data_IF_074700271953
#
_entry.id   IF_074700271953
#
_cell.length_a   1.000
_cell.length_b   1.000
_cell.length_c   1.000
_cell.angle_alpha   90.00
_cell.angle_beta   90.00
_cell.angle_gamma   90.00
#
_symmetry.space_group_name_H-M   'P 1'
#
loop_
_entity.id
_entity.type
_entity.pdbx_description
1 polymer ?
#
# COMPACT_ATOMS: atom_id res chain seq x y z
N UNK A 1 20.06 -23.97 33.07
CA UNK A 1 18.51 -23.72 31.91
C UNK A 1 18.35 -25.48 31.41
N UNK A 2 18.95 -25.63 30.58
CA UNK A 2 18.46 -26.94 29.99
C UNK A 2 19.11 -28.07 30.55
N UNK A 3 19.67 -28.02 30.96
CA UNK A 3 21.08 -29.20 31.85
C UNK A 3 20.31 -28.94 33.37
N UNK A 4 19.95 -28.05 33.59
CA UNK A 4 18.76 -28.35 35.01
C UNK A 4 17.90 -29.12 34.89
N UNK A 5 17.14 -28.88 33.89
CA UNK A 5 15.68 -29.44 33.64
C UNK A 5 15.70 -31.02 33.31
N UNK A 6 17.40 -31.66 32.90
CA UNK A 6 17.30 -32.95 32.89
C UNK A 6 17.67 -33.43 33.91
N UNK A 7 18.37 -32.73 34.66
CA UNK A 7 18.77 -33.26 36.12
C UNK A 7 17.74 -33.54 37.06
N UNK A 8 16.57 -32.47 36.85
CA UNK A 8 15.64 -32.56 37.64
C UNK A 8 14.34 -33.77 37.41
N UNK A 9 14.35 -34.04 35.63
CA UNK A 9 14.16 -35.36 35.38
C UNK A 9 14.33 -36.10 35.89
N UNK A 10 15.59 -36.69 35.95
CA UNK A 10 16.54 -37.93 36.54
C UNK A 10 16.28 -37.95 37.79
N UNK A 11 16.13 -36.72 38.70
CA UNK A 11 15.73 -37.20 40.54
C UNK A 11 14.39 -37.86 40.16
N UNK A 12 13.37 -37.25 39.68
CA UNK A 12 12.11 -37.63 39.71
C UNK A 12 11.66 -39.11 39.52
N UNK A 13 12.96 -39.57 38.16
CA UNK A 13 12.96 -40.66 38.14
C UNK A 13 13.31 -42.11 39.08
N UNK A 14 14.02 -41.69 39.99
CA UNK A 14 14.67 -42.43 40.80
C UNK A 14 13.87 -43.29 41.97
N UNK A 15 12.73 -42.63 42.56
CA UNK A 15 11.95 -42.56 43.77
C UNK A 15 10.39 -43.19 43.19
N UNK A 16 10.54 -43.88 42.23
CA UNK A 16 8.98 -44.73 42.08
C UNK A 16 9.71 -46.39 41.31
N UNK A 17 10.50 -46.51 42.24
CA UNK A 17 10.91 -47.98 42.02
C UNK A 17 11.13 -48.61 43.42
N UNK A 18 9.65 -48.58 43.95
CA UNK A 18 9.04 -49.41 44.90
C UNK A 18 7.78 -49.90 45.00
N UNK A 19 7.45 -51.13 44.85
CA UNK A 19 5.85 -51.45 45.09
C UNK A 19 5.10 -51.38 44.21
N UNK A 20 5.43 -52.44 43.06
CA UNK A 20 4.26 -52.84 42.21
C UNK A 20 3.73 -54.26 42.71
N UNK A 21 2.71 -54.90 43.13
CA UNK A 21 2.45 -55.90 43.47
C UNK A 21 1.91 -56.67 42.13
N UNK A 22 2.24 -58.05 42.09
CA UNK A 22 2.37 -59.18 41.04
C UNK A 22 0.67 -59.33 40.48
N UNK A 23 0.75 -58.88 39.10
CA UNK A 23 -0.63 -58.51 38.56
C UNK A 23 -0.70 -60.36 38.20
N UNK A 24 -1.56 -60.63 38.25
CA UNK A 24 -2.19 -62.40 37.56
C UNK A 24 -2.25 -62.72 36.47
N UNK A 25 -1.55 -64.03 36.38
CA UNK A 25 -1.24 -64.72 35.34
C UNK A 25 -3.39 -65.26 34.83
N UNK A 26 -3.87 -64.61 33.80
CA UNK A 26 -4.84 -64.71 33.27
C UNK A 26 -4.91 -66.34 32.54
N UNK A 27 -5.02 -67.61 33.48
CA UNK A 27 -4.49 -68.55 32.35
C UNK A 27 -5.76 -68.74 31.21
N UNK A 28 -5.23 -68.45 30.28
CA UNK A 28 -5.91 -69.32 28.99
C UNK A 28 -6.11 -70.45 29.50
N UNK A 29 -7.15 -71.20 29.16
CA UNK A 29 -6.86 -72.92 29.50
C UNK A 29 -6.76 -73.13 28.07
N UNK A 30 -5.53 -73.32 28.29
CA UNK A 30 -4.99 -74.41 27.09
C UNK A 30 -5.79 -75.73 26.98
N UNK A 31 -6.35 -76.02 25.51
CA UNK A 31 -7.07 -76.70 25.70
C UNK A 31 -6.62 -78.18 25.02
N UNK A 32 -5.99 -79.16 25.92
CA UNK A 32 -5.39 -80.63 25.51
C UNK A 32 -5.08 -80.29 23.32
N UNK A 33 -4.20 -80.94 23.24
CA UNK A 33 -3.92 -81.54 22.09
C UNK A 33 -4.86 -82.86 21.20
N UNK A 34 -5.84 -82.43 21.44
CA UNK A 34 -6.81 -83.81 20.56
C UNK A 34 -6.29 -84.03 19.12
N UNK A 35 -5.57 -84.66 18.81
CA UNK A 35 -4.70 -85.05 17.65
C UNK A 35 -5.90 -85.12 16.44
N UNK A 36 -7.38 -85.33 16.76
CA UNK A 36 -7.80 -85.47 15.64
C UNK A 36 -9.29 -84.09 15.04
N UNK A 37 -9.10 -83.14 13.95
CA UNK A 37 -9.50 -81.76 13.84
C UNK A 37 -11.19 -81.79 13.91
N UNK A 38 -11.64 -82.94 14.18
CA UNK A 38 -13.39 -83.21 13.83
C UNK A 38 -13.79 -83.26 15.88
N UNK A 39 -12.76 -83.63 16.43
CA UNK A 39 -13.05 -83.43 17.80
C UNK A 39 -13.02 -82.50 18.69
N UNK A 40 -12.11 -81.62 18.07
CA UNK A 40 -12.06 -80.17 18.62
C UNK A 40 -13.36 -79.58 17.97
N UNK A 41 -13.69 -79.61 16.35
CA UNK A 41 -14.91 -78.47 16.36
C UNK A 41 -16.21 -79.44 16.83
N UNK A 42 -16.25 -80.40 17.39
CA UNK A 42 -17.47 -80.97 18.09
C UNK A 42 -17.22 -79.83 19.56
N UNK A 43 -16.19 -80.30 20.10
CA UNK A 43 -15.95 -79.60 21.67
C UNK A 43 -16.39 -78.30 21.15
N UNK A 44 -15.67 -77.35 20.23
CA UNK A 44 -15.85 -76.03 20.25
C UNK A 44 -17.55 -76.04 19.77
N UNK A 45 -17.87 -76.10 18.88
CA UNK A 45 -19.32 -76.40 19.09
C UNK A 45 -20.30 -76.33 19.80
N UNK A 46 -19.95 -77.63 20.74
CA UNK A 46 -21.08 -78.19 21.52
C UNK A 46 -20.71 -77.24 22.65
N UNK A 47 -19.45 -76.56 23.17
CA UNK A 47 -19.11 -75.80 24.26
C UNK A 47 -19.42 -73.92 23.51
N UNK A 48 -19.47 -73.90 22.82
CA UNK A 48 -19.61 -72.63 22.05
C UNK A 48 -18.82 -71.68 22.57
N UNK A 49 -17.71 -71.88 22.46
CA UNK A 49 -16.68 -71.29 22.58
C UNK A 49 -16.47 -69.58 22.00
N UNK A 50 -17.05 -70.03 20.97
CA UNK A 50 -17.11 -68.29 19.93
C UNK A 50 -17.94 -66.92 20.91
N UNK A 51 -18.84 -67.74 21.37
CA UNK A 51 -19.93 -66.59 22.27
C UNK A 51 -19.39 -66.38 23.88
N UNK A 52 -18.23 -65.32 24.21
CA UNK A 52 -17.78 -65.05 25.33
C UNK A 52 -18.96 -65.40 26.45
N UNK A 53 -18.19 -66.33 27.42
CA UNK A 53 -19.36 -67.08 28.23
C UNK A 53 -19.42 -65.34 29.04
N UNK A 54 -20.86 -65.31 29.15
CA UNK A 54 -21.58 -63.93 29.48
C UNK A 54 -20.89 -63.64 31.21
N UNK A 55 -20.15 -62.69 31.16
CA UNK A 55 -19.32 -62.53 32.82
C UNK A 55 -20.85 -61.63 32.80
N UNK A 56 -21.78 -61.81 34.12
CA UNK A 56 -23.18 -61.13 34.20
C UNK A 56 -22.86 -59.61 34.37
N UNK A 57 -22.67 -58.89 33.53
CA UNK A 57 -22.92 -57.42 33.24
C UNK A 57 -24.30 -57.40 33.13
N UNK A 58 -25.20 -56.85 33.53
CA UNK A 58 -26.22 -56.45 33.10
C UNK A 58 -26.31 -55.54 32.65
N UNK A 59 -25.87 -55.14 31.62
CA UNK A 59 -25.96 -53.52 30.89
C UNK A 59 -27.67 -54.23 30.31
N UNK A 60 -28.69 -52.98 31.04
CA UNK A 60 -30.13 -53.05 30.39
C UNK A 60 -29.95 -52.58 29.30
N UNK A 61 -30.17 -52.86 27.53
CA UNK A 61 -30.66 -51.93 26.54
C UNK A 61 -31.29 -51.31 26.55
N UNK A 62 -31.32 -50.02 27.58
CA UNK A 62 -32.34 -49.07 27.39
C UNK A 62 -31.72 -48.08 27.63
N UNK A 63 -30.13 -48.01 27.09
CA UNK A 63 -29.17 -46.62 27.14
C UNK A 63 -28.84 -46.18 26.30
N UNK A 64 -29.02 -46.37 24.78
CA UNK A 64 -28.57 -46.02 23.68
C UNK A 64 -30.01 -45.21 23.59
N UNK A 65 -30.73 -43.92 24.06
CA UNK A 65 -31.25 -42.87 23.87
C UNK A 65 -30.72 -41.68 25.27
N UNK A 66 -30.54 -41.82 25.96
CA UNK A 66 -30.25 -41.05 27.21
C UNK A 66 -28.72 -40.77 26.85
N UNK A 67 -27.80 -41.46 26.59
CA UNK A 67 -26.53 -41.22 26.17
C UNK A 67 -26.14 -40.10 24.93
N UNK A 68 -26.89 -40.62 24.07
CA UNK A 68 -27.06 -39.81 22.61
C UNK A 68 -27.67 -38.45 22.80
N UNK A 69 -28.99 -38.53 24.28
CA UNK A 69 -28.97 -36.45 24.65
C UNK A 69 -28.15 -35.86 24.88
N UNK A 70 -26.94 -36.89 25.73
CA UNK A 70 -26.30 -35.98 26.43
C UNK A 70 -24.99 -35.72 25.23
N UNK A 71 -24.57 -36.78 24.70
CA UNK A 71 -23.35 -36.31 23.59
C UNK A 71 -23.92 -35.45 23.06
N UNK A 72 -25.51 -34.80 22.36
CA UNK A 72 -25.85 -34.09 21.82
C UNK A 72 -25.49 -32.65 22.55
N UNK A 73 -25.88 -32.68 23.79
CA UNK A 73 -26.15 -31.22 24.61
C UNK A 73 -24.10 -31.06 24.96
N UNK A 74 -23.32 -32.05 24.65
CA UNK A 74 -21.99 -31.52 25.09
C UNK A 74 -21.55 -30.95 23.78
N UNK A 75 -21.89 -31.96 22.23
CA UNK A 75 -21.62 -31.17 21.27
C UNK A 75 -22.29 -29.50 20.93
N UNK A 76 -23.43 -29.48 21.72
CA UNK A 76 -23.98 -27.79 21.68
C UNK A 76 -23.28 -27.14 22.45
N UNK A 77 -22.68 -27.50 23.23
CA UNK A 77 -21.66 -26.52 24.34
C UNK A 77 -20.77 -26.36 23.23
N UNK A 78 -19.60 -27.14 23.06
CA UNK A 78 -18.68 -27.03 22.08
C UNK A 78 -19.07 -25.95 20.78
N UNK A 79 -20.14 -26.48 20.25
CA UNK A 79 -20.57 -25.19 19.43
C UNK A 79 -20.57 -24.28 19.87
N UNK A 80 -21.16 -23.84 20.97
CA UNK A 80 -21.39 -22.61 21.66
C UNK A 80 -20.28 -21.81 22.33
N UNK A 81 -19.42 -22.92 22.44
CA UNK A 81 -17.88 -22.27 22.68
C UNK A 81 -16.92 -21.74 21.92
N UNK A 82 -17.29 -22.31 20.47
CA UNK A 82 -16.25 -21.98 19.67
C UNK A 82 -17.05 -20.93 18.76
N UNK A 83 -18.09 -20.66 18.53
CA UNK A 83 -18.62 -19.59 18.27
C UNK A 83 -18.28 -18.51 18.79
N UNK A 84 -18.84 -18.51 20.54
CA UNK A 84 -18.37 -17.02 20.99
C UNK A 84 -17.03 -17.02 21.22
N UNK A 85 -15.99 -17.91 20.92
CA UNK A 85 -14.15 -17.79 20.62
C UNK A 85 -13.93 -17.11 19.26
N UNK A 86 -14.87 -17.71 18.16
CA UNK A 86 -14.00 -17.15 17.17
C UNK A 86 -14.97 -15.72 16.82
N UNK A 87 -16.15 -15.30 17.45
CA UNK A 87 -16.92 -14.45 16.90
C UNK A 87 -17.23 -13.44 18.37
N UNK A 88 -16.11 -13.54 18.74
CA UNK A 88 -16.05 -12.57 20.06
C UNK A 88 -16.33 -11.28 20.10
N UNK A 89 -15.75 -10.60 18.83
CA UNK A 89 -15.82 -8.75 18.62
C UNK A 89 -17.18 -8.92 17.67
N UNK A 90 -17.61 -9.68 16.76
CA UNK A 90 -18.19 -9.51 16.14
C UNK A 90 -20.07 -9.91 16.64
N UNK A 91 -19.89 -10.87 17.45
CA UNK A 91 -21.04 -11.28 18.56
C UNK A 91 -21.32 -10.07 19.57
N UNK A 92 -20.66 -9.76 20.22
CA UNK A 92 -20.45 -8.28 20.95
C UNK A 92 -21.12 -6.95 20.52
N UNK A 93 -20.24 -6.95 18.89
CA UNK A 93 -21.01 -5.89 18.56
C UNK A 93 -22.40 -5.96 17.59
N UNK A 94 -22.52 -7.49 17.48
CA UNK A 94 -24.64 -7.31 17.42
C UNK A 94 -25.11 -7.22 18.27
N UNK A 95 -24.87 -7.75 19.68
CA UNK A 95 -25.29 -7.34 20.92
C UNK A 95 -25.45 -6.10 21.24
N UNK A 96 -24.15 -5.27 21.21
CA UNK A 96 -24.63 -4.14 21.18
C UNK A 96 -25.24 -3.11 20.16
N UNK A 97 -25.87 -3.82 19.63
CA UNK A 97 -26.66 -3.07 18.10
C UNK A 97 -27.72 -3.35 18.58
N UNK A 98 -28.14 -4.92 19.17
CA UNK A 98 -29.67 -5.31 19.54
C UNK A 98 -29.91 -4.67 20.95
N UNK A 99 -29.36 -4.72 21.89
CA UNK A 99 -29.75 -4.41 23.49
C UNK A 99 -28.98 -2.75 23.14
N UNK A 100 -29.63 -1.79 22.70
CA UNK A 100 -29.79 -0.23 23.13
C UNK A 100 -28.27 0.11 23.89
N UNK A 101 -27.28 -0.02 23.57
CA UNK A 101 -25.66 0.92 24.27
C UNK A 101 -25.82 1.28 25.97
N UNK A 102 -26.60 0.85 26.15
CA UNK A 102 -26.51 0.99 28.02
C UNK A 102 -26.10 0.64 28.70
N UNK A 103 -26.31 -1.12 28.81
CA UNK A 103 -26.49 -2.40 29.48
C UNK A 103 -24.81 -3.05 29.59
N UNK A 104 -24.51 -3.38 27.72
CA UNK A 104 -23.61 -3.76 27.30
C UNK A 104 -21.82 -2.54 27.48
N UNK A 105 -22.25 -1.33 27.61
CA UNK A 105 -21.10 -0.41 27.43
C UNK A 105 -20.42 -0.81 28.40
N UNK A 106 -20.61 -0.96 29.25
CA UNK A 106 -19.45 -1.16 30.90
C UNK A 106 -18.55 -2.54 30.60
N UNK A 107 -18.85 -3.03 29.56
CA UNK A 107 -17.88 -4.22 29.10
C UNK A 107 -17.11 -3.72 27.68
N UNK A 108 -17.18 -2.84 27.15
CA UNK A 108 -16.68 -2.85 25.79
C UNK A 108 -16.07 -1.22 25.85
N UNK A 109 -16.48 -0.34 26.03
CA UNK A 109 -16.22 1.19 26.40
C UNK A 109 -15.38 1.57 27.00
N UNK A 110 -14.21 1.93 26.84
CA UNK A 110 -12.87 2.77 27.71
C UNK A 110 -13.16 3.64 27.66
N UNK A 111 -13.52 4.03 28.92
CA UNK A 111 -13.70 5.71 29.52
C UNK A 111 -12.38 6.14 29.18
N UNK A 112 -12.31 7.01 28.20
CA UNK A 112 -11.03 7.93 28.17
C UNK A 112 -10.95 9.16 28.90
N UNK A 113 -9.79 9.36 29.50
CA UNK A 113 -8.97 10.41 30.39
C UNK A 113 -8.58 11.52 29.68
N UNK A 114 -8.40 12.67 30.01
CA UNK A 114 -7.52 13.90 28.98
C UNK A 114 -5.85 13.10 29.56
N UNK A 115 -5.28 12.56 28.53
CA UNK A 115 -3.98 12.99 28.84
C UNK A 115 -3.16 14.12 29.02
N UNK A 116 -3.80 15.17 28.62
CA UNK A 116 -2.68 16.68 28.97
C UNK A 116 -3.93 17.42 29.50
N UNK A 117 -3.18 17.03 30.84
CA UNK A 117 -3.59 17.90 32.37
C UNK A 117 -3.53 19.68 31.69
N UNK A 118 -4.25 20.79 31.78
CA UNK A 118 -3.78 21.56 31.59
C UNK A 118 -3.25 22.57 32.97
N UNK A 119 -1.86 22.46 33.58
CA UNK A 119 -2.15 23.16 34.71
C UNK A 119 -1.27 21.84 35.49
N UNK A 120 -0.92 21.20 34.85
CA UNK A 120 -0.26 20.04 35.37
C UNK A 120 1.31 20.10 35.87
N UNK A 121 1.58 20.54 37.41
CA UNK A 121 2.85 21.10 38.15
C UNK A 121 4.07 20.13 37.22
N UNK A 122 4.14 19.50 36.63
CA UNK A 122 5.01 18.27 36.05
C UNK A 122 6.01 18.98 35.44
N UNK A 123 7.21 19.32 35.13
CA UNK A 123 7.87 19.56 34.05
C UNK A 123 7.68 18.36 33.10
N UNK A 124 8.08 18.87 31.91
CA UNK A 124 7.89 17.87 30.40
C UNK A 124 9.15 18.31 29.92
N UNK A 125 9.75 17.04 29.52
CA UNK A 125 11.21 16.82 28.95
C UNK A 125 11.05 17.23 27.53
N UNK A 126 11.08 18.06 27.20
CA UNK A 126 11.26 18.59 25.67
C UNK A 126 12.32 18.40 24.90
N UNK A 127 13.74 18.06 25.65
CA UNK A 127 15.20 17.97 24.67
C UNK A 127 15.22 17.44 23.33
N UNK A 128 14.26 16.37 23.36
CA UNK A 128 14.31 15.38 21.97
C UNK A 128 13.28 16.28 21.43
N UNK A 129 11.96 16.99 21.45
CA UNK A 129 11.14 17.57 20.60
C UNK A 129 11.82 18.97 19.78
N UNK A 130 13.02 19.61 21.26
CA UNK A 130 13.47 21.18 20.37
C UNK A 130 14.72 20.75 19.55
N UNK A 131 15.44 19.15 20.15
CA UNK A 131 16.16 19.17 18.71
C UNK A 131 15.75 18.32 17.80
N UNK A 132 14.39 17.73 17.79
CA UNK A 132 13.61 17.84 15.86
C UNK A 132 13.38 18.93 15.73
N UNK A 133 13.07 19.93 16.17
CA UNK A 133 12.10 21.45 15.86
C UNK A 133 13.23 22.31 15.71
N UNK A 134 14.49 22.11 15.82
CA UNK A 134 16.48 22.42 15.56
C UNK A 134 16.44 21.99 14.12
N UNK A 135 16.65 20.47 14.00
CA UNK A 135 16.70 19.86 13.11
C UNK A 135 16.23 20.36 11.98
N UNK A 136 13.93 20.37 11.96
CA UNK A 136 13.02 20.88 11.17
C UNK A 136 13.73 22.56 10.70
N UNK A 137 13.82 22.95 11.74
CA UNK A 137 14.24 24.36 11.39
C UNK A 137 15.71 24.54 10.39
N UNK A 138 16.83 23.95 10.89
CA UNK A 138 18.15 23.81 10.11
C UNK A 138 17.45 23.26 8.59
N UNK A 139 16.50 22.53 7.94
CA UNK A 139 16.56 22.01 6.75
C UNK A 139 15.47 23.05 5.90
N UNK A 140 14.82 23.42 6.80
CA UNK A 140 13.94 25.08 6.30
C UNK A 140 14.45 26.03 6.00
N UNK A 141 15.45 26.18 6.53
CA UNK A 141 16.43 27.40 6.65
C UNK A 141 17.16 27.10 5.27
N UNK A 142 17.73 25.75 5.26
CA UNK A 142 18.94 25.43 3.64
C UNK A 142 17.24 25.41 2.70
N UNK A 143 16.28 24.58 2.67
CA UNK A 143 15.10 25.17 1.85
C UNK A 143 15.26 26.68 1.14
N UNK A 144 14.61 27.21 1.97
CA UNK A 144 14.64 28.90 2.00
C UNK A 144 15.55 29.59 0.86
N UNK A 145 17.08 29.31 1.29
CA UNK A 145 18.03 29.70 0.59
C UNK A 145 17.79 28.94 -0.83
N UNK A 146 17.82 27.94 -0.79
CA UNK A 146 17.79 27.17 -1.85
C UNK A 146 16.84 27.95 -2.53
N UNK A 147 15.48 28.12 -2.75
CA UNK A 147 14.51 28.56 -2.92
C UNK A 147 14.76 30.08 -3.36
N UNK A 148 15.71 31.36 -2.67
CA UNK A 148 15.72 32.43 -2.92
C UNK A 148 16.55 32.69 -4.29
N UNK A 149 17.67 31.33 -4.26
CA UNK A 149 18.76 31.41 -5.20
C UNK A 149 17.99 30.96 -6.27
N UNK A 150 16.67 29.74 -6.59
CA UNK A 150 16.46 29.71 -7.97
C UNK A 150 15.37 30.77 -7.85
N UNK A 151 15.02 31.31 -7.03
CA UNK A 151 13.87 32.88 -7.81
C UNK A 151 15.33 34.14 -8.30
N UNK A 152 16.36 34.17 -7.61
CA UNK A 152 17.37 34.96 -8.03
C UNK A 152 17.77 34.34 -10.04
N UNK A 153 18.04 33.41 -9.70
CA UNK A 153 18.32 32.53 -10.77
C UNK A 153 17.10 33.13 -12.16
N UNK A 154 15.95 32.19 -11.71
CA UNK A 154 14.92 32.70 -12.36
C UNK A 154 14.53 34.23 -13.43
N UNK A 155 15.31 35.23 -12.27
CA UNK A 155 14.98 36.58 -12.72
C UNK A 155 16.12 37.06 -13.43
N UNK A 156 17.16 36.57 -12.77
CA UNK A 156 18.41 36.99 -14.20
C UNK A 156 17.87 35.84 -15.98
N UNK A 157 17.79 34.68 -15.78
CA UNK A 157 17.08 34.52 -17.15
C UNK A 157 16.22 35.37 -17.89
N UNK A 158 14.94 35.37 -16.74
CA UNK A 158 13.63 36.23 -17.27
C UNK A 158 14.55 37.33 -17.68
N UNK A 159 15.49 38.25 -17.35
CA UNK A 159 16.25 39.35 -18.09
C UNK A 159 16.62 38.63 -19.50
N UNK A 160 17.62 38.18 -19.17
CA UNK A 160 18.30 37.87 -20.42
C UNK A 160 17.59 37.29 -21.28
N UNK A 161 16.28 36.46 -20.87
CA UNK A 161 15.58 36.17 -22.25
C UNK A 161 14.75 37.48 -22.60
N UNK A 162 13.99 38.65 -21.74
CA UNK A 162 13.94 39.86 -22.26
C UNK A 162 14.96 40.91 -22.73
N UNK A 163 15.76 40.92 -22.83
CA UNK A 163 17.25 41.35 -23.52
C UNK A 163 17.46 40.54 -25.08
N UNK A 164 17.00 39.48 -25.08
CA UNK A 164 16.97 38.59 -26.62
C UNK A 164 15.83 38.39 -27.24
N UNK A 165 14.67 38.77 -26.42
CA UNK A 165 13.37 39.05 -27.19
C UNK A 165 13.67 40.66 -27.72
N UNK A 166 14.01 41.63 -27.46
CA UNK A 166 14.31 42.84 -27.45
C UNK A 166 15.31 42.87 -28.72
N UNK A 167 16.15 42.31 -28.40
CA UNK A 167 17.15 42.46 -30.00
C UNK A 167 16.65 41.49 -31.40
N UNK A 168 15.73 40.42 -30.89
CA UNK A 168 14.83 39.71 -32.31
C UNK A 168 13.57 40.89 -32.51
N UNK A 169 13.05 41.59 -31.41
CA UNK A 169 12.31 42.64 -32.30
C UNK A 169 13.20 43.78 -32.87
N UNK A 170 13.88 44.29 -31.95
CA UNK A 170 14.38 45.53 -33.22
C UNK A 170 15.36 44.90 -34.51
N UNK A 171 15.84 43.77 -34.42
CA UNK A 171 16.54 43.01 -35.34
C UNK A 171 15.37 42.96 -36.31
N UNK A 172 14.16 42.43 -36.51
CA UNK A 172 12.85 42.51 -36.89
C UNK A 172 11.92 43.43 -37.39
N UNK A 173 12.55 44.40 -36.89
CA UNK A 173 11.76 45.64 -37.29
C UNK A 173 10.19 46.19 -36.59
N UNK A 174 10.15 45.74 -35.58
CA UNK A 174 8.83 45.00 -35.18
C UNK A 174 8.51 45.89 -33.70
N UNK A 175 9.60 46.02 -33.38
CA UNK A 175 9.69 47.24 -32.19
C UNK A 175 10.50 47.86 -32.86
N UNK A 176 9.73 49.39 -31.87
CA UNK A 176 10.52 50.45 -32.02
C UNK A 176 11.08 51.11 -30.67
N UNK A 177 11.77 51.93 -30.54
CA UNK A 177 12.49 53.04 -29.55
C UNK A 177 11.50 53.16 -28.44
N UNK A 178 10.12 53.23 -28.48
CA UNK A 178 8.88 53.77 -27.47
C UNK A 178 8.96 52.10 -27.02
N UNK A 179 9.00 51.01 -27.37
CA UNK A 179 8.07 49.99 -26.94
C UNK A 179 8.84 49.58 -26.32
N UNK A 180 10.23 49.41 -25.50
CA UNK A 180 11.57 48.94 -24.73
C UNK A 180 11.01 48.71 -23.39
N UNK A 181 9.73 49.56 -23.27
CA UNK A 181 9.37 48.96 -21.48
C UNK A 181 8.17 48.37 -21.58
N UNK A 182 7.68 47.44 -22.86
CA UNK A 182 6.83 46.44 -22.59
C UNK A 182 6.65 45.38 -21.29
N UNK A 183 6.12 45.16 -20.45
CA UNK A 183 6.11 44.18 -19.38
C UNK A 183 6.13 43.18 -19.95
N UNK A 184 5.63 42.64 -21.17
CA UNK A 184 5.23 41.33 -22.04
C UNK A 184 5.54 41.35 -24.01
N UNK A 185 6.90 41.78 -23.59
CA UNK A 185 7.66 41.32 -25.31
C UNK A 185 6.79 40.58 -25.92
N UNK A 186 6.85 39.48 -25.44
CA UNK A 186 6.36 38.29 -26.03
C UNK A 186 4.54 38.27 -26.70
N UNK A 187 3.77 39.53 -26.23
CA UNK A 187 2.52 39.75 -26.84
C UNK A 187 2.94 40.66 -27.72
N UNK A 188 3.68 41.63 -27.91
CA UNK A 188 4.10 42.57 -28.46
C UNK A 188 4.52 41.91 -29.86
N UNK A 189 5.23 40.37 -29.96
CA UNK A 189 5.95 40.06 -31.14
C UNK A 189 4.48 38.80 -31.30
N UNK A 190 3.40 39.09 -30.93
CA UNK A 190 2.59 37.69 -31.42
C UNK A 190 2.99 36.37 -30.83
N UNK A 191 4.29 35.88 -29.75
CA UNK A 191 4.78 34.77 -29.86
C UNK A 191 4.05 34.46 -28.23
N UNK A 192 3.26 33.22 -28.59
CA UNK A 192 2.36 32.96 -27.40
C UNK A 192 3.16 31.52 -27.43
N UNK A 193 3.26 31.42 -25.94
CA UNK A 193 3.80 30.17 -25.01
C UNK A 193 3.22 28.38 -25.83
N UNK A 194 2.27 28.60 -26.03
CA UNK A 194 1.72 27.77 -27.04
C UNK A 194 2.09 27.40 -28.13
N UNK A 195 2.48 28.63 -29.07
CA UNK A 195 3.44 28.56 -30.31
C UNK A 195 4.89 27.84 -30.42
N UNK A 196 5.40 28.12 -29.36
CA UNK A 196 6.71 27.50 -28.56
C UNK A 196 6.98 26.19 -28.37
N UNK A 197 6.27 25.92 -27.86
CA UNK A 197 5.94 24.45 -27.21
C UNK A 197 5.10 23.40 -27.81
N UNK A 198 4.53 24.30 -29.12
CA UNK A 198 3.56 22.65 -30.19
C UNK A 198 5.12 22.40 -31.17
N UNK A 199 4.56 21.49 -31.81
CA UNK A 199 5.50 21.12 -33.36
C UNK A 199 5.25 22.23 -34.22
N UNK A 200 6.39 21.75 -35.01
CA UNK A 200 6.44 22.76 -36.16
C UNK A 200 5.31 23.06 -37.43
N UNK A 201 4.12 23.71 -37.55
CA UNK A 201 3.02 23.05 -38.61
C UNK A 201 3.45 24.41 -39.42
N UNK A 202 3.73 24.29 -40.50
CA UNK A 202 3.71 25.58 -41.68
C UNK A 202 2.50 26.25 -42.14
N UNK A 203 1.56 25.72 -41.86
CA UNK A 203 0.15 26.95 -42.02
C UNK A 203 0.14 27.55 -40.78
N UNK A 204 0.08 27.04 -39.57
CA UNK A 204 0.30 27.97 -38.46
C UNK A 204 1.51 29.27 -38.44
N UNK A 205 2.38 28.82 -38.96
CA UNK A 205 3.18 29.85 -39.05
C UNK A 205 3.01 30.89 -40.11
N UNK A 206 2.62 30.18 -41.24
CA UNK A 206 2.51 30.93 -42.11
C UNK A 206 1.32 32.21 -41.85
N UNK A 207 0.41 31.94 -40.97
CA UNK A 207 -0.78 32.39 -40.73
C UNK A 207 -0.19 33.64 -39.50
N UNK A 208 0.51 33.25 -39.04
CA UNK A 208 1.25 34.03 -37.58
C UNK A 208 2.22 35.36 -39.05
N UNK A 209 3.28 35.26 -39.69
CA UNK A 209 3.94 35.56 -40.34
C UNK A 209 2.69 36.49 -41.17
N UNK A 210 2.09 36.29 -41.97
CA UNK A 210 1.09 37.18 -42.41
C UNK A 210 0.41 38.76 -41.38
N UNK A 211 -0.05 37.54 -40.34
CA UNK A 211 -0.36 39.01 -39.31
C UNK A 211 0.57 39.57 -38.57
N UNK A 212 1.98 39.17 -38.19
CA UNK A 212 3.08 39.95 -37.91
C UNK A 212 3.54 41.42 -38.91
N UNK A 213 3.92 40.41 -40.33
CA UNK A 213 4.30 41.12 -40.98
C UNK A 213 3.17 40.83 -42.32
N UNK A 214 2.35 41.80 -42.34
CA UNK A 214 1.49 41.95 -43.03
C UNK A 214 1.79 42.82 -44.74
N UNK A 215 0.64 43.08 -45.39
CA UNK A 215 0.80 44.88 -46.41
C UNK A 215 1.50 45.64 -46.00
N UNK A 216 1.54 46.06 -44.32
CA UNK A 216 2.65 46.76 -44.32
C UNK A 216 3.70 46.48 -44.32
N UNK A 217 4.75 45.48 -45.06
CA UNK A 217 5.55 45.23 -44.48
C UNK A 217 6.14 44.43 -46.11
N UNK A 218 5.26 43.84 -46.70
CA UNK A 218 5.16 43.34 -47.97
C UNK A 218 4.60 43.81 -49.06
N UNK A 219 3.61 44.73 -48.83
CA UNK A 219 3.43 45.63 -49.84
C UNK A 219 3.84 46.85 -50.28
N UNK A 220 5.22 47.39 -48.97
CA UNK A 220 5.72 48.52 -49.45
C UNK A 220 6.76 48.50 -50.54
N UNK A 221 6.53 48.94 -51.60
CA UNK A 221 7.48 49.44 -52.57
C UNK A 221 8.32 49.91 -52.69
N UNK A 222 9.36 49.10 -52.05
CA UNK A 222 11.31 48.93 -51.38
C UNK A 222 11.08 50.38 -52.98
N UNK A 223 11.16 51.63 -52.49
CA UNK A 223 11.79 52.48 -53.27
C UNK A 223 13.51 52.39 -53.66
N UNK A 224 14.15 51.91 -52.59
CA UNK A 224 15.55 51.10 -52.74
C UNK A 224 16.27 50.06 -53.60
N UNK A 225 15.08 49.27 -54.15
CA UNK A 225 15.09 48.56 -54.98
C UNK A 225 14.54 49.03 -56.50
N UNK A 226 15.23 49.86 -56.52
CA UNK A 226 15.28 50.25 -57.88
C UNK A 226 15.83 49.26 -59.00
N UNK A 227 15.11 48.21 -59.57
CA UNK A 227 15.63 47.32 -60.04
C UNK A 227 16.67 47.93 -62.06
N UNK A 228 16.37 49.24 -62.19
CA UNK A 228 17.12 50.14 -62.92
C UNK A 228 18.41 50.03 -62.58
N UNK A 229 18.99 50.24 -61.41
CA UNK A 229 20.31 50.32 -61.03
C UNK A 229 20.85 49.00 -61.06
N UNK A 230 20.10 47.43 -60.79
CA UNK A 230 20.68 46.13 -60.99
C UNK A 230 20.66 45.41 -62.52
N UNK A 231 19.89 46.70 -62.92
CA UNK A 231 20.13 46.19 -64.40
C UNK A 231 21.19 46.65 -65.30
N UNK A 232 22.04 47.27 -64.89
CA UNK A 232 23.72 47.23 -65.36
C UNK A 232 24.58 46.47 -65.39
N UNK A 233 24.51 45.38 -64.29
CA UNK A 233 25.04 44.40 -63.94
C UNK A 233 24.86 43.47 -65.25
N UNK A 234 25.91 43.20 -66.62
CA UNK A 234 26.05 42.67 -67.87
C UNK A 234 25.98 41.04 -67.73
N UNK A 235 26.04 40.79 -65.84
CA UNK A 235 25.61 39.25 -66.05
C UNK A 235 24.40 39.01 -66.11
N UNK A 236 23.17 39.97 -65.14
CA UNK A 236 21.83 39.75 -65.38
C UNK A 236 20.94 39.88 -66.82
N UNK A 237 21.41 40.27 -67.83
CA UNK A 237 21.54 41.05 -68.99
C UNK A 237 21.63 39.32 -69.97
N UNK A 238 22.32 38.70 -69.89
CA UNK A 238 22.78 37.39 -70.51
C UNK A 238 21.90 36.27 -69.65
N UNK A 239 21.74 36.33 -68.60
CA UNK A 239 20.58 35.07 -68.45
C UNK A 239 19.58 35.03 -68.43
N UNK A 240 18.98 36.54 -68.58
CA UNK A 240 17.10 36.88 -69.47
C UNK A 240 17.51 36.34 -70.67
N UNK A 241 18.40 36.52 -71.64
CA UNK A 241 18.66 36.68 -72.80
C UNK A 241 18.60 34.43 -73.63
N UNK A 242 19.40 33.97 -72.77
CA UNK A 242 19.33 32.82 -72.54
C UNK A 242 17.86 32.16 -72.46
N UNK A 243 16.86 32.40 -71.91
CA UNK A 243 15.89 31.61 -72.00
C UNK A 243 14.47 32.11 -73.14
N UNK A 244 14.67 33.06 -73.94
CA UNK A 244 13.87 32.74 -75.31
C UNK A 244 14.24 31.92 -76.52
#
# INVERSE_FOLDING_TARGET
>A
ALQEMRELSAKNNKDDKEKVKPAAKNKTAMLEDVGDADGFLESYLEKQLWKEKASKSKRKQDSDSEDLEDDEAELEQMDRFESKYNFRFEELADQQARLGGAEVAGLTEVTGHARDVQGSMRRVDDKRKKERESRKERKEKERRQQEAELRRLKNLKRQELRERLKQIGQMGGLLGDEDEEAEDLGKSLKLNEDFLDEDWDPEKHEALMAAQFGEDYYGEEDDELNVADMADDAAYAEYMKNDD
#
